data_IF_919367790797
#
_entry.id   IF_919367790797
#
_cell.length_a   1.000
_cell.length_b   1.000
_cell.length_c   1.000
_cell.angle_alpha   90.00
_cell.angle_beta   90.00
_cell.angle_gamma   90.00
#
_symmetry.space_group_name_H-M   'P 1'
#
loop_
_entity.id
_entity.type
_entity.pdbx_description
1 polymer ?
#
# COMPACT_ATOMS: atom_id res chain seq x y z
N UNK A 1 -20.88 17.92 -8.69
CA UNK A 1 -19.54 17.72 -8.60
C UNK A 1 -18.65 16.79 -8.53
N UNK A 2 -18.23 16.30 -9.86
CA UNK A 2 -16.93 15.36 -9.62
C UNK A 2 -15.61 16.06 -9.24
N UNK A 3 -15.19 15.83 -8.10
CA UNK A 3 -13.89 15.94 -7.12
C UNK A 3 -13.29 15.32 -8.36
N UNK A 4 -12.20 16.26 -8.90
CA UNK A 4 -10.51 15.59 -9.40
C UNK A 4 -9.82 14.81 -8.57
N UNK A 5 -9.64 13.60 -9.32
CA UNK A 5 -9.15 12.34 -8.32
C UNK A 5 -7.35 12.14 -9.02
N UNK A 6 -7.18 13.37 -9.82
CA UNK A 6 -6.02 13.91 -9.87
C UNK A 6 -5.21 14.35 -8.88
N UNK A 7 -4.16 13.60 -8.33
CA UNK A 7 -3.41 13.98 -7.26
C UNK A 7 -2.33 15.04 -7.68
N UNK A 8 -2.16 16.31 -6.62
CA UNK A 8 -1.38 17.58 -6.83
C UNK A 8 -0.12 16.81 -6.72
N UNK A 9 0.93 17.91 -7.47
CA UNK A 9 2.69 17.64 -7.22
C UNK A 9 2.95 17.28 -5.85
N UNK A 10 1.97 18.19 -4.74
CA UNK A 10 2.80 18.22 -3.29
C UNK A 10 2.10 17.02 -3.03
N UNK A 11 0.85 16.24 -3.53
CA UNK A 11 0.58 15.18 -2.77
C UNK A 11 1.55 13.68 -3.34
N UNK A 12 1.54 14.33 -4.24
CA UNK A 12 2.90 12.50 -5.24
C UNK A 12 3.88 13.04 -4.48
N UNK A 13 4.51 14.08 -4.09
CA UNK A 13 5.98 13.89 -3.50
C UNK A 13 5.98 13.44 -1.49
N UNK A 14 5.02 14.30 -1.30
CA UNK A 14 4.37 13.55 -0.14
C UNK A 14 4.49 11.74 0.21
N UNK A 15 3.88 11.58 -0.60
CA UNK A 15 3.18 9.81 -0.85
C UNK A 15 4.81 9.25 -1.01
N UNK A 16 5.28 9.75 -1.83
CA UNK A 16 6.88 8.85 -2.51
C UNK A 16 7.63 9.07 -0.97
N UNK A 17 7.72 10.01 -0.27
CA UNK A 17 8.51 10.42 0.66
C UNK A 17 8.10 9.67 1.80
N UNK A 18 6.86 9.21 1.92
CA UNK A 18 6.71 8.67 3.29
C UNK A 18 6.51 7.17 2.38
N UNK A 19 6.13 6.25 1.17
CA UNK A 19 6.40 5.19 1.23
C UNK A 19 7.82 4.84 0.95
N UNK A 20 9.15 5.69 0.13
CA UNK A 20 10.65 5.20 0.73
C UNK A 20 10.62 4.67 1.94
N UNK A 21 10.28 5.69 2.94
CA UNK A 21 10.89 5.38 4.29
C UNK A 21 10.06 4.42 4.99
N UNK A 22 8.95 3.98 4.43
CA UNK A 22 8.16 2.72 5.49
C UNK A 22 8.87 1.88 4.47
N UNK A 23 9.46 1.30 2.98
CA UNK A 23 9.91 0.52 2.74
C UNK A 23 10.91 0.05 3.39
N UNK A 24 11.66 1.10 3.45
CA UNK A 24 12.96 0.93 4.79
C UNK A 24 12.93 0.58 6.01
N UNK A 25 11.58 0.93 6.13
CA UNK A 25 11.31 0.32 7.70
C UNK A 25 11.29 -1.27 7.88
N UNK A 26 10.85 -1.56 6.28
CA UNK A 26 10.18 -2.92 6.50
C UNK A 26 11.42 -4.10 5.85
N UNK A 27 11.56 -3.39 5.16
CA UNK A 27 13.53 -4.10 4.56
C UNK A 27 13.84 -4.01 5.37
N UNK A 28 14.74 -2.82 6.61
CA UNK A 28 15.39 -3.63 7.54
C UNK A 28 14.94 -4.07 9.18
N UNK A 29 13.86 -4.33 9.53
CA UNK A 29 13.24 -4.95 9.98
C UNK A 29 13.16 -3.87 11.34
N UNK A 30 12.94 -3.07 10.85
CA UNK A 30 12.84 -2.00 11.70
C UNK A 30 12.15 -1.81 13.21
N UNK A 31 11.05 -2.28 12.96
CA UNK A 31 9.54 -3.08 14.12
C UNK A 31 10.17 -3.11 14.98
N UNK A 32 10.87 -4.68 14.96
CA UNK A 32 11.00 -5.16 15.46
C UNK A 32 9.81 -6.09 16.12
N UNK A 33 9.15 -6.46 15.45
CA UNK A 33 7.80 -7.66 15.78
C UNK A 33 8.26 -8.65 14.78
N UNK A 34 8.29 -9.79 14.72
CA UNK A 34 8.66 -11.34 14.59
C UNK A 34 8.03 -11.20 13.39
N UNK A 35 6.43 -11.47 13.66
CA UNK A 35 4.84 -11.77 13.08
C UNK A 35 5.58 -10.63 11.35
N UNK A 36 5.62 -9.86 11.91
CA UNK A 36 5.25 -8.82 10.88
C UNK A 36 6.53 -8.60 9.97
N UNK A 37 8.15 -9.36 10.38
CA UNK A 37 8.94 -9.91 9.68
C UNK A 37 8.47 -10.78 8.77
N UNK A 38 7.90 -11.70 9.52
CA UNK A 38 7.84 -13.71 8.68
C UNK A 38 6.87 -12.58 7.43
N UNK A 39 5.37 -11.97 7.62
CA UNK A 39 4.92 -11.75 6.69
C UNK A 39 5.75 -10.88 5.54
N UNK A 40 6.68 -10.74 5.43
CA UNK A 40 7.34 -10.07 4.27
C UNK A 40 6.31 -8.57 3.66
N UNK A 41 6.91 -7.70 4.86
CA UNK A 41 5.38 -6.58 4.04
C UNK A 41 5.79 -5.73 2.89
N UNK A 42 5.36 -5.40 1.98
CA UNK A 42 5.65 -4.15 0.82
C UNK A 42 4.73 -3.02 0.75
N UNK A 43 4.80 -2.09 0.52
CA UNK A 43 4.83 -0.66 0.26
C UNK A 43 4.61 -0.68 -1.61
N UNK A 44 3.14 -0.86 -1.80
CA UNK A 44 3.11 -0.04 -3.44
C UNK A 44 3.05 1.09 -3.40
N UNK A 45 2.45 1.43 -2.76
CA UNK A 45 1.82 3.08 -3.02
C UNK A 45 0.99 3.38 -1.52
N UNK A 46 1.59 5.30 -1.87
CA UNK A 46 0.99 6.09 -0.54
C UNK A 46 0.30 6.95 -1.18
N UNK A 47 -1.04 7.02 -0.92
CA UNK A 47 -1.44 7.62 -1.19
C UNK A 47 -2.23 9.00 0.00
N UNK A 48 -1.98 10.42 -0.88
CA UNK A 48 -2.44 10.93 0.27
C UNK A 48 -3.49 11.73 0.16
N UNK A 49 -4.22 12.81 1.50
CA UNK A 49 -5.31 13.38 1.37
C UNK A 49 -5.00 14.38 0.44
N UNK A 50 -5.47 15.27 -0.08
CA UNK A 50 -5.51 16.78 -0.35
C UNK A 50 -4.83 17.98 0.59
N UNK A 51 -5.09 17.58 2.07
CA UNK A 51 -4.46 18.54 3.16
C UNK A 51 -3.50 17.78 3.60
N UNK A 52 -2.89 16.86 3.01
CA UNK A 52 -1.57 16.16 3.65
C UNK A 52 -2.29 15.65 5.02
N UNK A 53 -3.35 15.36 5.98
CA UNK A 53 -2.83 14.65 7.05
C UNK A 53 -3.59 13.53 7.31
N UNK A 54 -3.41 12.64 5.66
CA UNK A 54 -3.75 11.54 5.79
C UNK A 54 -2.89 10.76 4.41
N UNK A 55 -2.41 9.68 5.27
CA UNK A 55 -1.66 8.64 4.46
C UNK A 55 -2.10 7.33 4.16
N UNK A 56 -2.47 6.90 3.15
CA UNK A 56 -2.81 5.93 2.94
C UNK A 56 -2.28 4.90 2.01
N UNK A 57 -1.71 3.97 3.11
CA UNK A 57 -0.06 2.60 2.39
C UNK A 57 -0.63 1.80 1.82
N UNK A 58 -1.29 1.60 0.52
CA UNK A 58 -1.44 0.14 0.30
C UNK A 58 -0.14 -0.57 0.14
N UNK A 59 -0.25 -2.30 0.69
CA UNK A 59 0.70 -2.61 1.47
C UNK A 59 0.19 -4.31 1.07
N UNK A 60 1.44 -5.33 0.43
CA UNK A 60 1.47 -6.80 -0.01
C UNK A 60 2.02 -7.44 0.86
N UNK A 61 2.03 -8.55 1.43
CA UNK A 61 2.38 -9.15 1.75
C UNK A 61 3.25 -10.56 1.04
N UNK A 62 3.84 -11.46 0.66
CA UNK A 62 4.37 -12.26 -0.07
C UNK A 62 3.63 -13.58 0.20
N UNK A 63 3.15 -13.64 1.18
CA UNK A 63 2.17 -14.70 1.75
C UNK A 63 1.30 -14.71 1.99
N UNK A 64 0.35 -15.55 0.87
CA UNK A 64 -0.56 -15.71 0.07
C UNK A 64 -1.66 -16.00 1.40
N UNK A 65 -2.73 -15.07 1.23
CA UNK A 65 -3.99 -15.69 2.51
C UNK A 65 -3.33 -15.19 3.85
N UNK A 66 -2.00 -14.17 3.89
CA UNK A 66 -2.12 -13.65 4.93
C UNK A 66 -1.88 -12.28 5.20
N UNK A 67 -2.97 -11.54 4.17
CA UNK A 67 -3.67 -10.26 4.10
C UNK A 67 -3.99 -9.43 5.36
N UNK A 68 -5.10 -10.37 6.30
CA UNK A 68 -5.80 -9.94 7.24
C UNK A 68 -4.73 -9.59 8.50
N UNK A 69 -3.57 -11.08 8.94
CA UNK A 69 -2.66 -10.82 9.47
C UNK A 69 -1.77 -9.60 9.43
N UNK A 70 -1.72 -9.43 8.06
CA UNK A 70 -0.48 -8.26 8.18
C UNK A 70 -1.23 -6.79 8.36
N UNK A 71 -2.65 -6.84 7.84
CA UNK A 71 -2.79 -5.57 8.34
C UNK A 71 -3.21 -5.20 9.94
N UNK A 72 -3.71 -6.77 10.50
CA UNK A 72 -3.42 -6.54 12.11
C UNK A 72 -2.10 -6.02 12.49
N UNK A 73 -1.03 -6.60 12.00
CA UNK A 73 0.20 -6.68 12.50
C UNK A 73 0.49 -5.12 12.54
N UNK A 74 0.56 -4.44 11.11
CA UNK A 74 0.66 -3.32 11.12
C UNK A 74 0.52 -2.23 11.80
N UNK A 75 -1.56 -2.19 12.16
CA UNK A 75 -2.30 -1.90 13.26
C UNK A 75 -1.53 -1.86 14.52
N UNK A 76 -1.22 -2.78 15.03
CA UNK A 76 -0.63 -2.98 16.47
C UNK A 76 0.25 -2.01 16.56
N UNK A 77 1.40 -2.60 15.55
CA UNK A 77 2.63 -1.30 15.21
C UNK A 77 2.72 -0.20 15.15
N UNK A 78 1.28 0.37 14.65
CA UNK A 78 0.74 1.74 13.93
C UNK A 78 1.62 2.97 14.50
N UNK A 79 1.86 3.14 15.72
CA UNK A 79 2.09 4.36 16.30
C UNK A 79 3.71 4.42 16.72
N UNK A 80 4.28 2.86 16.33
CA UNK A 80 5.58 2.76 16.42
C UNK A 80 6.34 3.04 15.42
N UNK A 81 5.53 2.50 14.34
CA UNK A 81 5.77 3.02 12.49
C UNK A 81 5.96 4.54 12.65
N UNK A 82 4.87 4.96 12.73
CA UNK A 82 4.47 6.52 12.61
C UNK A 82 5.72 7.47 13.35
N UNK A 83 5.99 6.77 14.54
CA UNK A 83 7.35 7.39 15.17
C UNK A 83 8.62 7.61 14.47
N UNK A 84 9.08 6.30 13.59
CA UNK A 84 9.76 5.78 12.65
C UNK A 84 9.87 6.97 12.15
N UNK A 85 8.78 6.51 10.78
CA UNK A 85 8.48 7.68 9.88
C UNK A 85 8.97 9.27 10.33
N UNK A 86 8.47 9.70 11.32
CA UNK A 86 8.92 10.90 11.53
C UNK A 86 10.19 11.25 11.99
N UNK A 87 11.29 10.48 11.77
CA UNK A 87 12.23 10.51 12.19
C UNK A 87 13.06 10.25 10.80
N UNK A 88 12.37 10.18 9.72
CA UNK A 88 12.92 9.67 8.80
C UNK A 88 12.29 11.02 7.53
N UNK A 89 11.12 10.99 7.81
CA UNK A 89 10.78 12.36 6.15
C UNK A 89 10.94 13.76 7.62
N UNK A 90 10.92 14.89 6.30
CA UNK A 90 10.67 15.98 7.24
C UNK A 90 10.07 16.31 6.44
N UNK A 91 8.79 16.40 7.29
CA UNK A 91 7.23 17.03 7.38
C UNK A 91 7.08 17.68 8.44
N UNK A 92 6.26 19.17 8.18
CA UNK A 92 5.72 20.15 8.98
C UNK A 92 5.06 19.27 9.93
N UNK A 93 4.37 18.65 9.48
CA UNK A 93 2.98 17.51 10.63
C UNK A 93 3.41 16.31 9.95
N UNK A 94 3.48 15.55 10.89
CA UNK A 94 3.26 13.63 10.76
C UNK A 94 1.72 13.39 9.90
N UNK A 95 1.10 13.08 9.10
CA UNK A 95 -0.02 12.36 8.55
C UNK A 95 -0.48 11.21 9.30
N UNK A 96 -1.38 10.73 9.61
CA UNK A 96 -2.03 9.95 9.86
C UNK A 96 -1.82 8.94 8.81
N UNK A 97 -1.07 7.67 8.92
CA UNK A 97 -0.88 6.69 8.22
C UNK A 97 -2.27 5.44 8.65
N UNK A 98 -2.79 5.52 7.17
CA UNK A 98 -3.77 4.34 7.18
C UNK A 98 -3.16 3.33 6.21
N UNK A 99 -3.33 2.16 6.59
CA UNK A 99 -3.18 0.97 5.32
C UNK A 99 -3.68 -0.36 5.21
N UNK A 100 -3.88 -0.50 4.10
CA UNK A 100 -4.42 -0.90 3.44
C UNK A 100 -4.25 -1.93 2.34
N UNK A 101 -4.93 -3.31 2.10
CA UNK A 101 -3.94 -4.33 1.58
C UNK A 101 -4.43 -3.71 -0.26
N UNK A 102 -3.20 -4.08 -1.06
CA UNK A 102 -3.33 -3.62 -2.52
C UNK A 102 -4.20 -4.71 -3.28
N UNK A 103 -5.13 -4.61 -3.75
CA UNK A 103 -6.08 -5.50 -4.33
C UNK A 103 -5.85 -5.68 -5.73
N UNK A 104 -5.16 -4.68 -6.35
CA UNK A 104 -4.49 -4.24 -7.88
C UNK A 104 -4.57 -4.98 -8.34
N UNK A 105 -3.44 -5.71 -7.94
CA UNK A 105 -3.17 -6.92 -8.80
C UNK A 105 -4.03 -8.40 -8.70
N UNK A 106 -4.67 -8.60 -7.68
CA UNK A 106 -5.70 -9.61 -7.67
C UNK A 106 -6.51 -9.27 -8.64
N UNK A 107 -7.27 -8.02 -8.88
CA UNK A 107 -8.04 -7.71 -10.00
C UNK A 107 -7.65 -8.00 -11.22
N UNK A 108 -6.52 -7.79 -11.62
CA UNK A 108 -5.75 -7.72 -12.73
C UNK A 108 -5.64 -9.48 -13.05
N UNK A 109 -5.80 -10.56 -11.51
CA UNK A 109 -5.50 -11.33 -12.04
C UNK A 109 -6.75 -12.35 -12.56
N UNK A 110 -7.79 -11.37 -12.05
CA UNK A 110 -9.17 -12.34 -12.13
C UNK A 110 -9.52 -12.06 -13.24
N UNK A 111 -9.04 -10.26 -13.58
CA UNK A 111 -9.24 -10.24 -15.23
C UNK A 111 -9.01 -11.14 -15.92
N UNK A 112 -7.62 -11.23 -16.13
CA UNK A 112 -6.56 -12.40 -16.85
C UNK A 112 -7.68 -13.31 -16.91
N UNK A 113 -7.99 -14.69 -15.64
CA UNK A 113 -8.62 -15.58 -15.66
C UNK A 113 -9.52 -15.54 -16.69
N UNK A 114 -10.49 -14.37 -16.16
CA UNK A 114 -11.61 -14.31 -17.32
C UNK A 114 -11.63 -14.33 -18.75
N UNK A 115 -10.41 -13.59 -19.34
CA UNK A 115 -9.76 -13.19 -20.25
C UNK A 115 -9.88 -15.04 -20.92
N UNK A 116 -9.12 -15.61 -20.16
CA UNK A 116 -8.77 -17.14 -20.20
C UNK A 116 -9.48 -17.98 -20.31
N UNK A 117 -10.78 -18.10 -19.90
CA UNK A 117 -12.24 -18.85 -19.77
C UNK A 117 -12.25 -19.14 -21.50
N UNK A 118 -13.00 -20.38 -21.71
CA UNK A 118 -12.89 -20.71 -23.09
C UNK A 118 -13.94 -19.69 -23.90
N UNK A 119 -15.51 -19.20 -23.64
CA UNK A 119 -16.19 -18.47 -23.87
C UNK A 119 -15.77 -17.45 -24.37
N UNK A 120 -14.87 -16.98 -23.11
CA UNK A 120 -14.38 -15.38 -23.60
C UNK A 120 -13.26 -15.40 -24.53
N UNK A 121 -12.27 -16.29 -24.65
CA UNK A 121 -11.14 -16.16 -25.74
C UNK A 121 -11.77 -16.92 -26.52
N UNK A 122 -13.04 -17.70 -26.98
CA UNK A 122 -13.37 -17.94 -28.24
C UNK A 122 -13.63 -16.56 -28.74
N UNK A 123 -14.45 -15.46 -28.12
CA UNK A 123 -15.04 -14.59 -28.88
C UNK A 123 -13.87 -13.28 -29.47
N UNK A 124 -13.07 -13.50 -28.55
CA UNK A 124 -12.41 -12.73 -28.70
C UNK A 124 -10.72 -13.28 -29.66
N UNK A 125 -10.98 -14.52 -30.39
CA UNK A 125 -10.58 -15.01 -31.36
C UNK A 125 -11.52 -14.39 -32.95
N UNK A 126 -13.02 -14.15 -32.32
CA UNK A 126 -13.31 -13.70 -33.54
C UNK A 126 -13.58 -12.53 -33.98
N UNK A 127 -12.53 -11.72 -33.38
CA UNK A 127 -12.36 -10.08 -33.70
C UNK A 127 -11.22 -10.56 -34.51
#
# INVERSE_FOLDING_TARGET
MVKSTVPSQRMLRAGELIRHALAEIFLRGETGDPELERLTPSVVEVQMSPDLKIATAYVRTFQQGREPQLLEALNRNKKYIRGLLARKVEMKFMPEVRYRIDTALDYANKIDELLHRPEVARDLEKK
#
